data_IF_062472361775
#
_entry.id   IF_062472361775
#
_cell.length_a   1.000
_cell.length_b   1.000
_cell.length_c   1.000
_cell.angle_alpha   90.00
_cell.angle_beta   90.00
_cell.angle_gamma   90.00
#
_symmetry.space_group_name_H-M   'P 1'
#
loop_
_entity.id
_entity.type
_entity.pdbx_description
1 polymer ?
#
# COMPACT_ATOMS: atom_id res chain seq x y z
N UNK A 1 -38.35 14.21 25.70
CA UNK A 1 -38.11 13.51 24.90
C UNK A 1 -37.31 14.02 23.73
N UNK A 2 -36.20 14.52 24.04
CA UNK A 2 -35.17 15.22 22.74
C UNK A 2 -34.06 14.23 23.41
N UNK A 3 -33.29 13.86 24.20
CA UNK A 3 -31.94 12.88 24.47
C UNK A 3 -32.10 11.76 23.46
N UNK A 4 -32.63 11.09 23.45
CA UNK A 4 -32.75 9.96 22.56
C UNK A 4 -31.99 10.14 21.11
N UNK A 5 -32.35 10.77 20.28
CA UNK A 5 -32.31 11.39 19.06
C UNK A 5 -30.68 11.62 19.21
N UNK A 6 -30.13 12.41 20.02
CA UNK A 6 -28.21 12.72 19.55
C UNK A 6 -27.64 11.36 19.89
N UNK A 7 -28.23 10.53 20.85
CA UNK A 7 -27.32 9.20 21.13
C UNK A 7 -27.13 8.00 19.39
N UNK A 8 -28.60 8.05 18.70
CA UNK A 8 -28.83 7.90 17.60
C UNK A 8 -28.13 8.22 16.56
N UNK A 9 -27.51 9.18 16.52
CA UNK A 9 -27.24 10.27 15.30
C UNK A 9 -25.28 9.77 15.79
N UNK A 10 -25.14 9.75 17.32
CA UNK A 10 -23.51 9.27 17.21
C UNK A 10 -23.13 7.93 17.00
N UNK A 11 -24.31 7.44 17.45
CA UNK A 11 -23.75 5.61 16.74
C UNK A 11 -24.14 5.36 14.88
N UNK A 12 -24.53 6.47 14.31
CA UNK A 12 -24.71 6.07 13.09
C UNK A 12 -23.15 6.50 12.04
N UNK A 13 -22.81 7.24 13.14
CA UNK A 13 -21.59 8.37 12.77
C UNK A 13 -20.07 7.45 12.86
N UNK A 14 -20.08 5.91 13.71
CA UNK A 14 -18.94 5.58 14.03
C UNK A 14 -18.58 4.41 12.83
N UNK A 15 -19.91 3.98 12.33
CA UNK A 15 -20.26 2.90 11.60
C UNK A 15 -19.58 2.86 9.82
N UNK A 16 -19.42 4.32 9.70
CA UNK A 16 -19.26 4.62 8.25
C UNK A 16 -17.78 4.52 8.24
N UNK A 17 -16.90 4.85 9.04
CA UNK A 17 -15.46 5.46 8.79
C UNK A 17 -15.10 3.64 9.03
N UNK A 18 -15.37 2.42 10.03
CA UNK A 18 -15.23 1.74 10.10
C UNK A 18 -14.95 0.76 8.54
N UNK A 19 -16.57 0.50 7.75
CA UNK A 19 -16.63 0.09 6.80
C UNK A 19 -15.93 0.63 5.39
N UNK A 20 -15.15 1.73 5.72
CA UNK A 20 -14.46 2.62 4.37
C UNK A 20 -12.91 2.11 4.64
N UNK A 21 -12.49 1.92 5.77
CA UNK A 21 -11.49 1.69 6.02
C UNK A 21 -11.04 -0.09 5.60
N UNK A 22 -11.67 -0.98 5.93
CA UNK A 22 -11.99 -2.54 5.67
C UNK A 22 -12.30 -2.48 3.96
N UNK A 23 -12.36 -2.16 3.54
CA UNK A 23 -12.93 -1.76 2.19
C UNK A 23 -11.48 -1.41 1.35
N UNK A 24 -10.98 -0.65 2.17
CA UNK A 24 -9.40 -0.03 1.63
C UNK A 24 -8.56 -1.05 1.75
N UNK A 25 -8.58 -1.66 2.82
CA UNK A 25 -7.91 -2.55 3.25
C UNK A 25 -8.22 -4.29 2.39
N UNK A 26 -8.75 -4.81 2.06
CA UNK A 26 -9.50 -6.24 0.99
C UNK A 26 -8.69 -5.65 -0.17
N UNK A 27 -8.86 -4.37 -1.07
CA UNK A 27 -8.61 -4.03 -2.12
C UNK A 27 -7.29 -4.42 -1.90
N UNK A 28 -5.81 -3.67 -1.60
CA UNK A 28 -4.98 -3.30 -0.84
C UNK A 28 -4.08 -4.57 -1.28
N UNK A 29 -4.82 -5.59 -0.31
CA UNK A 29 -4.34 -7.07 -0.20
C UNK A 29 -4.60 -7.96 -1.14
N UNK A 30 -6.06 -7.86 -2.24
CA UNK A 30 -6.24 -8.25 -3.05
C UNK A 30 -4.95 -7.99 -4.18
N UNK A 31 -4.86 -6.89 -4.88
CA UNK A 31 -3.63 -6.17 -5.33
C UNK A 31 -2.48 -6.78 -5.02
N UNK A 32 -1.72 -6.66 -3.25
CA UNK A 32 -0.74 -7.35 -2.91
C UNK A 32 -0.53 -8.95 -3.25
N UNK A 33 -1.55 -9.48 -3.61
CA UNK A 33 -1.50 -10.64 -3.77
C UNK A 33 -1.26 -10.85 -5.62
N UNK A 34 -1.76 -10.12 -6.27
CA UNK A 34 -1.34 -9.99 -7.58
C UNK A 34 -0.32 -10.18 -7.58
N UNK A 35 0.58 -8.91 -7.45
CA UNK A 35 1.63 -8.49 -7.02
C UNK A 35 2.67 -9.50 -6.88
N UNK A 36 2.61 -9.96 -5.53
CA UNK A 36 3.69 -11.08 -5.35
C UNK A 36 3.22 -12.21 -5.78
N UNK A 37 2.53 -12.60 -6.74
CA UNK A 37 2.15 -13.80 -7.59
C UNK A 37 2.91 -14.09 -9.18
N UNK A 38 2.89 -12.58 -9.30
CA UNK A 38 3.55 -12.08 -10.64
C UNK A 38 4.99 -11.87 -10.91
N UNK A 39 5.14 -11.00 -9.90
CA UNK A 39 6.48 -10.14 -9.39
C UNK A 39 7.87 -9.52 -8.82
N UNK A 40 6.82 -10.78 -7.88
CA UNK A 40 8.31 -10.63 -6.73
C UNK A 40 9.70 -10.76 -6.91
N UNK A 41 10.04 -11.79 -7.59
CA UNK A 41 11.58 -12.25 -8.11
C UNK A 41 11.78 -10.99 -9.57
N UNK A 42 10.81 -10.08 -9.69
CA UNK A 42 11.48 -9.18 -11.01
C UNK A 42 12.13 -7.87 -10.80
N UNK A 43 11.55 -6.87 -9.72
CA UNK A 43 11.67 -5.99 -9.28
C UNK A 43 13.59 -6.14 -9.28
N UNK A 44 13.83 -6.68 -9.90
CA UNK A 44 16.18 -6.54 -9.98
C UNK A 44 16.42 -6.18 -11.05
N UNK A 45 15.90 -6.02 -12.52
CA UNK A 45 16.19 -6.35 -13.63
C UNK A 45 15.56 -5.04 -14.79
N UNK A 46 14.72 -4.45 -14.72
CA UNK A 46 13.62 -3.98 -16.03
C UNK A 46 12.45 -2.83 -15.84
N UNK A 47 12.41 -2.37 -14.27
CA UNK A 47 11.00 -1.63 -14.63
C UNK A 47 11.75 -0.05 -14.58
N UNK A 48 11.22 1.08 -15.22
CA UNK A 48 12.27 2.17 -15.03
C UNK A 48 11.43 2.62 -13.41
N UNK A 49 12.67 3.18 -13.27
CA UNK A 49 12.80 4.22 -11.89
C UNK A 49 12.19 5.91 -12.52
N UNK A 50 11.07 5.73 -11.18
CA UNK A 50 10.33 7.07 -10.92
C UNK A 50 10.47 7.97 -10.28
N UNK A 51 11.13 9.38 -10.50
CA UNK A 51 11.10 9.90 -9.58
C UNK A 51 10.39 11.23 -9.21
N UNK A 52 8.93 11.66 -8.52
CA UNK A 52 8.32 12.73 -8.77
C UNK A 52 9.03 14.21 -8.62
N UNK A 53 9.66 13.87 -8.01
CA UNK A 53 10.24 15.35 -7.60
C UNK A 53 11.44 16.22 -9.05
N UNK A 54 11.14 15.77 -10.10
CA UNK A 54 11.93 16.27 -11.44
C UNK A 54 10.82 16.17 -12.73
N UNK A 55 10.43 17.83 -13.20
CA UNK A 55 9.88 18.07 -14.33
C UNK A 55 11.09 17.99 -15.70
N UNK A 56 12.24 17.26 -15.43
CA UNK A 56 13.13 17.15 -16.03
C UNK A 56 13.77 15.96 -16.35
N UNK A 57 13.38 15.28 -17.36
CA UNK A 57 13.37 13.82 -18.09
C UNK A 57 13.88 12.57 -17.08
N UNK A 58 13.21 11.49 -17.86
CA UNK A 58 13.89 9.98 -17.23
C UNK A 58 14.75 9.45 -16.76
N UNK A 59 15.57 10.89 -16.06
CA UNK A 59 17.07 10.80 -14.80
C UNK A 59 16.82 10.59 -13.53
N UNK A 60 16.70 9.37 -12.89
CA UNK A 60 16.65 9.70 -11.77
C UNK A 60 17.08 10.96 -11.31
N UNK A 61 16.95 12.05 -10.60
CA UNK A 61 17.72 12.98 -10.07
C UNK A 61 18.32 12.46 -8.82
N UNK A 62 19.97 12.25 -8.76
CA UNK A 62 20.99 11.36 -8.03
C UNK A 62 20.58 12.20 -6.39
N UNK A 63 19.78 12.98 -6.18
CA UNK A 63 19.93 13.67 -4.71
C UNK A 63 19.30 13.16 -3.86
N UNK A 64 17.86 12.00 -3.91
CA UNK A 64 17.00 11.62 -3.27
C UNK A 64 16.83 10.32 -3.66
N UNK A 65 17.75 9.29 -4.07
CA UNK A 65 17.23 8.08 -4.03
C UNK A 65 15.97 7.32 -3.34
N UNK A 66 15.95 7.69 -2.12
CA UNK A 66 14.45 7.16 -1.51
C UNK A 66 13.25 7.43 -1.59
N UNK A 67 13.03 8.06 -2.65
CA UNK A 67 12.00 8.78 -3.07
C UNK A 67 11.65 8.01 -4.90
N UNK A 68 12.37 7.28 -4.97
CA UNK A 68 12.73 6.79 -6.50
C UNK A 68 12.14 5.26 -6.29
N UNK A 69 10.86 5.16 -7.20
CA UNK A 69 10.12 4.13 -6.92
C UNK A 69 9.90 3.46 -8.79
N UNK A 70 9.71 2.00 -8.20
CA UNK A 70 9.07 1.53 -9.61
C UNK A 70 7.50 0.94 -9.44
N UNK A 71 6.88 1.34 -10.46
CA UNK A 71 5.09 0.99 -10.31
C UNK A 71 4.88 -0.15 -11.43
N UNK A 72 4.49 -1.35 -10.34
CA UNK A 72 4.13 -2.60 -11.40
C UNK A 72 2.81 -1.90 -11.87
N UNK A 73 2.73 -2.22 -13.60
CA UNK A 73 1.92 -1.86 -14.01
C UNK A 73 0.56 -2.47 -14.12
N UNK A 74 0.76 -3.98 -13.69
CA UNK A 74 -0.71 -4.65 -13.41
C UNK A 74 -1.56 -4.01 -12.47
N UNK A 75 -0.88 -3.77 -10.92
CA UNK A 75 -1.24 -3.54 -10.00
C UNK A 75 -1.32 -2.00 -9.42
N UNK A 76 -0.60 -1.30 -10.16
CA UNK A 76 -0.33 0.16 -9.72
C UNK A 76 0.74 0.52 -8.36
N UNK A 77 0.97 -0.95 -8.04
CA UNK A 77 1.98 -0.76 -6.35
C UNK A 77 3.30 -0.15 -7.18
N UNK A 78 3.97 0.56 -5.97
CA UNK A 78 4.79 1.35 -6.21
C UNK A 78 5.28 0.43 -5.41
N UNK A 79 6.99 -0.02 -5.49
CA UNK A 79 8.11 -0.12 -4.73
C UNK A 79 9.51 0.36 -4.97
N UNK A 80 9.57 1.12 -3.45
CA UNK A 80 10.67 1.56 -3.23
C UNK A 80 12.01 0.53 -2.60
N UNK A 81 12.70 0.27 -3.79
CA UNK A 81 13.83 -0.86 -3.94
C UNK A 81 14.61 -0.13 -2.37
N UNK A 82 15.12 1.22 -2.74
CA UNK A 82 16.05 2.11 -1.52
C UNK A 82 15.99 1.54 -0.42
N UNK A 83 14.42 1.65 0.18
CA UNK A 83 13.86 1.55 1.86
C UNK A 83 12.89 0.44 2.00
N UNK A 84 13.23 -0.85 1.32
CA UNK A 84 12.70 -2.05 1.37
C UNK A 84 11.09 -1.50 1.69
N UNK A 85 10.46 -0.80 0.81
CA UNK A 85 9.22 -0.85 0.89
C UNK A 85 7.66 -0.99 -0.37
N UNK A 86 7.12 -1.24 -0.07
CA UNK A 86 5.73 -1.22 -1.26
C UNK A 86 4.67 0.04 -0.55
N UNK A 87 4.28 0.67 -1.47
CA UNK A 87 3.10 1.24 -1.15
C UNK A 87 2.11 0.99 -2.31
N UNK A 88 1.06 0.72 -1.70
CA UNK A 88 -0.15 1.54 -2.96
C UNK A 88 -1.05 2.67 -2.33
N UNK A 89 -0.57 3.32 -4.02
CA UNK A 89 -0.97 5.10 -3.74
C UNK A 89 -2.78 4.72 -4.11
N UNK A 90 -3.81 4.15 -4.31
CA UNK A 90 -5.03 4.27 -4.07
C UNK A 90 -5.53 4.12 -2.97
N UNK A 91 -4.73 3.10 -1.96
CA UNK A 91 -5.44 3.25 -0.32
C UNK A 91 -4.59 3.79 0.02
N UNK A 92 -3.35 4.27 0.64
CA UNK A 92 -2.26 4.53 1.08
C UNK A 92 -1.58 3.79 2.32
N UNK A 93 -1.53 2.02 1.85
CA UNK A 93 -1.63 1.23 2.92
C UNK A 93 0.44 0.89 2.24
N UNK A 94 1.18 0.78 2.98
CA UNK A 94 2.10 0.53 2.81
C UNK A 94 2.93 -0.84 3.58
N UNK A 95 3.59 -1.58 3.31
CA UNK A 95 4.76 -2.82 3.97
C UNK A 95 5.80 -2.33 3.93
N UNK A 96 6.62 -3.36 4.77
CA UNK A 96 7.58 -3.77 4.37
C UNK A 96 8.11 -4.81 3.42
N UNK A 97 9.01 -4.61 2.48
CA UNK A 97 8.99 -5.31 1.00
C UNK A 97 10.52 -5.88 0.51
N UNK A 98 10.56 -6.80 0.45
CA UNK A 98 12.06 -7.69 0.35
C UNK A 98 11.58 -8.40 -1.10
N UNK A 99 12.34 -7.96 -2.02
CA UNK A 99 12.14 -8.93 -3.81
C UNK A 99 13.00 -10.25 -3.00
N UNK A 100 12.17 -11.09 -3.61
CA UNK A 100 13.02 -12.48 -4.05
C UNK A 100 11.91 -13.07 -3.03
N UNK A 101 11.78 -12.51 -1.66
CA UNK A 101 10.95 -13.41 -1.09
C UNK A 101 9.47 -13.38 -1.02
N UNK A 102 8.80 -15.13 -0.61
CA UNK A 102 7.47 -15.74 -0.75
C UNK A 102 6.50 -15.47 -0.13
N UNK A 103 5.49 -14.00 -0.59
CA UNK A 103 4.37 -14.03 0.96
C UNK A 103 3.20 -14.45 0.84
N UNK A 104 2.55 -14.64 2.03
CA UNK A 104 1.06 -15.38 1.81
C UNK A 104 0.19 -14.76 2.56
N UNK A 105 -0.69 -14.48 1.87
CA UNK A 105 -2.09 -13.18 1.69
C UNK A 105 -3.13 -14.15 2.37
N UNK A 106 -3.51 -13.83 3.46
CA UNK A 106 -4.78 -14.27 3.90
C UNK A 106 -6.03 -13.22 4.13
N UNK A 107 -6.86 -12.69 2.61
CA UNK A 107 -7.43 -12.23 2.93
C UNK A 107 -8.57 -12.02 3.64
N UNK A 108 -8.79 -13.13 4.49
CA UNK A 108 -9.70 -13.49 5.58
C UNK A 108 -9.84 -12.52 6.58
N UNK A 109 -8.52 -13.23 7.26
CA UNK A 109 -7.81 -12.53 8.12
C UNK A 109 -7.24 -10.78 8.10
N UNK A 110 -7.34 -10.77 7.15
CA UNK A 110 -6.53 -9.05 6.57
C UNK A 110 -5.15 -8.80 7.00
N UNK A 111 -4.54 -10.29 6.85
CA UNK A 111 -3.13 -10.03 6.77
C UNK A 111 -2.06 -10.86 5.96
N UNK A 112 -0.79 -9.95 6.02
CA UNK A 112 0.20 -10.84 5.16
C UNK A 112 1.18 -11.25 5.94
N UNK A 113 1.97 -12.24 5.70
CA UNK A 113 2.98 -13.19 6.45
C UNK A 113 4.05 -13.04 4.88
N UNK A 114 5.31 -13.34 6.00
CA UNK A 114 6.65 -13.67 5.37
C UNK A 114 7.49 -14.74 6.22
N UNK A 115 7.68 -16.05 5.34
CA UNK A 115 7.83 -16.97 6.36
C UNK A 115 7.51 -17.12 7.93
N UNK A 116 6.00 -17.25 8.20
CA UNK A 116 5.52 -17.32 9.25
C UNK A 116 5.41 -16.33 10.09
N UNK A 117 6.27 -15.04 9.55
CA UNK A 117 6.17 -14.19 10.15
C UNK A 117 5.16 -12.90 9.54
N UNK A 118 4.22 -12.03 10.78
CA UNK A 118 2.98 -11.59 9.83
C UNK A 118 3.86 -10.09 9.64
N UNK A 119 3.65 -9.35 8.66
CA UNK A 119 4.07 -8.49 8.22
C UNK A 119 3.32 -7.24 8.34
N UNK A 120 4.01 -6.26 9.10
CA UNK A 120 2.82 -5.14 9.69
C UNK A 120 2.24 -4.23 8.26
N UNK A 121 1.40 -3.79 8.15
CA UNK A 121 0.43 -3.29 7.43
C UNK A 121 -0.10 -1.95 7.93
N UNK A 122 1.09 -1.02 7.55
CA UNK A 122 0.44 0.30 8.23
C UNK A 122 -0.24 1.06 6.54
N UNK A 123 -0.51 2.38 7.24
CA UNK A 123 -1.31 3.62 6.53
C UNK A 123 -0.84 4.56 6.43
N UNK A 124 -0.30 5.41 5.29
CA UNK A 124 -0.21 6.63 5.51
C UNK A 124 -0.99 7.26 5.40
N UNK A 125 -1.36 8.27 6.20
CA UNK A 125 -2.67 9.32 6.19
C UNK A 125 -2.16 9.67 4.63
N UNK A 126 -3.18 10.32 3.91
CA UNK A 126 -3.37 11.18 2.82
C UNK A 126 -2.96 11.81 3.50
N UNK A 127 -1.49 12.75 2.89
CA UNK A 127 -1.29 14.55 3.68
C UNK A 127 -2.51 15.05 2.41
N UNK A 128 -3.46 15.81 3.29
CA UNK A 128 -4.30 16.64 2.15
C UNK A 128 -3.48 17.86 1.65
N UNK A 129 -2.94 17.62 0.76
CA UNK A 129 -3.05 18.99 -0.20
C UNK A 129 -4.10 20.30 0.03
#
# INVERSE_FOLDING_TARGET
>A
MKISFILLAFFLSIHFKSQAQTNDLNRFLVRFKAFSMNHAPKVKSFMPLVNPGSNAAFMPNAIDTSKAYMEDPETGLRVFPQIGKLLDPRTGYTIAYEPGVKYQVDLKAGKIYRDQTEVKIEREEKVRD
#
